data_IF_352939924835
#
_entry.id   IF_352939924835
#
_cell.length_a   1.000
_cell.length_b   1.000
_cell.length_c   1.000
_cell.angle_alpha   90.00
_cell.angle_beta   90.00
_cell.angle_gamma   90.00
#
_symmetry.space_group_name_H-M   'P 1'
#
loop_
_entity.id
_entity.type
_entity.pdbx_description
1 polymer ?
#
# COMPACT_ATOMS: atom_id res chain seq x y z
N UNK A 1 1.37 11.95 36.11
CA UNK A 1 1.32 13.46 35.67
C UNK A 1 1.67 13.68 33.82
N UNK A 2 0.73 14.35 33.28
CA UNK A 2 0.43 14.36 31.86
C UNK A 2 1.34 15.73 31.57
N UNK A 3 2.08 16.01 30.67
CA UNK A 3 2.00 16.86 29.72
C UNK A 3 2.36 16.39 28.35
N UNK A 4 1.64 16.58 27.15
CA UNK A 4 2.22 16.45 25.91
C UNK A 4 2.21 17.67 25.46
N UNK A 5 3.25 17.77 24.12
CA UNK A 5 3.44 18.87 23.49
C UNK A 5 2.77 18.36 22.42
N UNK A 6 1.99 19.37 22.10
CA UNK A 6 0.99 19.14 21.14
C UNK A 6 1.56 20.32 19.93
N UNK A 7 1.82 19.90 18.73
CA UNK A 7 2.46 20.35 17.58
C UNK A 7 1.29 20.54 16.84
N UNK A 8 0.51 21.96 16.93
CA UNK A 8 -0.21 22.34 15.98
C UNK A 8 -0.47 22.43 14.68
N UNK A 9 -1.69 21.91 14.20
CA UNK A 9 -2.59 22.06 12.90
C UNK A 9 -2.90 23.34 12.45
N UNK A 10 -2.78 23.96 11.45
CA UNK A 10 -3.28 25.33 11.07
C UNK A 10 -4.40 25.09 10.57
N UNK A 11 -5.35 25.06 11.17
CA UNK A 11 -6.67 24.94 10.36
C UNK A 11 -6.93 26.13 9.50
N UNK A 12 -7.02 25.43 7.90
CA UNK A 12 -7.38 26.56 7.03
C UNK A 12 -8.86 25.96 6.95
N UNK A 13 -9.69 27.29 7.70
CA UNK A 13 -10.90 27.76 7.67
C UNK A 13 -11.10 28.37 6.16
N UNK A 14 -11.99 27.35 5.33
CA UNK A 14 -12.43 28.38 4.08
C UNK A 14 -14.22 27.78 4.10
N UNK A 15 -14.80 29.06 4.97
CA UNK A 15 -16.27 29.04 5.12
C UNK A 15 -16.67 28.96 3.66
N UNK A 16 -17.64 28.11 3.36
CA UNK A 16 -18.61 28.29 2.17
C UNK A 16 -19.32 26.91 2.99
N UNK A 17 -21.06 26.61 2.94
CA UNK A 17 -21.84 25.61 3.26
C UNK A 17 -21.90 24.34 1.88
N UNK A 18 -20.53 23.38 2.49
CA UNK A 18 -20.96 22.09 2.35
C UNK A 18 -20.32 21.10 3.20
N UNK A 19 -21.24 20.40 3.85
CA UNK A 19 -20.50 19.25 4.55
C UNK A 19 -20.19 17.99 3.85
N UNK A 20 -19.01 18.23 2.76
CA UNK A 20 -17.67 17.31 2.57
C UNK A 20 -18.25 16.26 3.52
N UNK A 21 -18.88 15.56 3.87
CA UNK A 21 -18.61 14.32 4.68
C UNK A 21 -16.97 13.96 3.99
N UNK A 22 -16.57 13.28 4.78
CA UNK A 22 -14.45 12.90 4.41
C UNK A 22 -15.17 11.53 4.32
N UNK A 23 -15.75 11.27 3.45
CA UNK A 23 -16.00 9.33 3.39
C UNK A 23 -14.23 9.12 3.66
N UNK A 24 -13.70 8.29 4.78
CA UNK A 24 -13.24 7.60 4.94
C UNK A 24 -12.32 7.14 3.53
N UNK A 25 -11.77 6.79 2.77
CA UNK A 25 -11.28 5.87 1.69
C UNK A 25 -11.52 4.28 2.26
N UNK A 26 -12.02 3.88 1.32
CA UNK A 26 -12.90 2.26 1.34
C UNK A 26 -12.37 1.67 0.72
N UNK A 27 -11.55 0.29 0.70
CA UNK A 27 -11.26 -0.52 -0.01
C UNK A 27 -12.33 -1.08 -0.86
N UNK A 28 -12.08 -1.55 -2.18
CA UNK A 28 -13.06 -2.32 -2.84
C UNK A 28 -13.84 -3.20 -2.49
N UNK A 29 -13.74 -3.78 -1.46
CA UNK A 29 -14.27 -4.52 -0.33
C UNK A 29 -14.97 -3.95 0.67
N UNK A 30 -15.00 -2.31 0.77
CA UNK A 30 -16.10 -1.84 1.80
C UNK A 30 -15.30 -1.22 3.16
N UNK A 31 -14.03 -2.21 3.11
CA UNK A 31 -12.60 -1.98 4.92
C UNK A 31 -12.88 -0.51 4.67
N UNK A 32 -12.59 -0.21 6.06
CA UNK A 32 -11.29 1.44 6.50
C UNK A 32 -10.49 0.68 6.71
N UNK A 33 -9.74 1.64 6.28
CA UNK A 33 -8.43 1.40 7.34
C UNK A 33 -8.10 1.04 8.79
N UNK A 34 -9.14 1.41 9.53
CA UNK A 34 -9.45 1.23 10.86
C UNK A 34 -9.82 -0.72 10.42
N UNK A 35 -10.73 -1.23 10.24
CA UNK A 35 -11.27 -2.18 10.25
C UNK A 35 -9.69 -2.95 9.78
N UNK A 36 -8.87 -2.72 8.89
CA UNK A 36 -7.75 -3.37 8.20
C UNK A 36 -6.85 -3.12 9.58
N UNK A 37 -6.40 -2.11 10.16
CA UNK A 37 -5.61 -2.25 11.63
C UNK A 37 -6.11 -3.40 12.67
N UNK A 38 -7.64 -3.29 12.85
CA UNK A 38 -7.98 -3.97 13.71
C UNK A 38 -7.84 -5.76 13.30
N UNK A 39 -8.34 -5.95 12.39
CA UNK A 39 -7.69 -7.51 11.87
C UNK A 39 -6.84 -7.95 11.69
N UNK A 40 -5.42 -6.74 11.47
CA UNK A 40 -4.00 -7.08 11.61
C UNK A 40 -3.80 -7.40 12.96
N UNK A 41 -3.84 -6.01 13.78
CA UNK A 41 -3.60 -6.43 15.42
C UNK A 41 -4.16 -8.17 16.19
N UNK A 42 -5.55 -8.16 15.69
CA UNK A 42 -6.11 -9.32 16.11
C UNK A 42 -5.40 -10.63 15.38
N UNK A 43 -5.03 -10.70 14.01
CA UNK A 43 -4.10 -11.30 13.49
C UNK A 43 -2.36 -11.82 14.00
N UNK A 44 -1.83 -10.48 14.62
CA UNK A 44 -0.69 -10.54 15.38
C UNK A 44 -1.03 -11.13 16.66
N UNK A 45 -1.95 -10.63 17.46
CA UNK A 45 -2.39 -11.26 18.66
C UNK A 45 -2.75 -12.83 18.59
N UNK A 46 -3.34 -13.12 17.42
CA UNK A 46 -3.44 -15.02 16.97
C UNK A 46 -1.64 -15.34 17.07
N UNK A 47 -1.12 -15.05 16.26
CA UNK A 47 0.14 -14.97 16.00
C UNK A 47 1.29 -15.39 17.35
N UNK A 48 0.98 -14.23 17.91
CA UNK A 48 2.09 -14.36 19.52
C UNK A 48 1.76 -15.57 20.45
N UNK A 49 0.25 -15.38 20.31
CA UNK A 49 -0.33 -16.63 21.12
C UNK A 49 0.01 -18.00 20.79
N UNK A 50 0.27 -18.04 19.19
CA UNK A 50 0.84 -19.52 18.72
C UNK A 50 2.40 -19.89 19.20
N UNK A 51 2.89 -18.71 18.93
CA UNK A 51 4.52 -18.48 19.29
C UNK A 51 4.92 -18.81 20.54
N UNK A 52 3.61 -18.13 21.60
CA UNK A 52 4.22 -19.11 22.90
C UNK A 52 4.15 -20.09 23.17
N UNK A 53 3.82 -20.79 22.48
CA UNK A 53 3.91 -22.14 22.53
C UNK A 53 4.65 -22.89 22.91
N UNK A 54 5.12 -23.36 24.64
CA UNK A 54 6.24 -24.36 25.07
C UNK A 54 6.94 -25.39 24.46
N UNK A 55 6.02 -25.74 23.46
CA UNK A 55 7.10 -26.60 22.54
C UNK A 55 8.18 -25.72 22.01
N UNK A 56 7.85 -24.49 21.71
CA UNK A 56 8.86 -23.85 20.99
C UNK A 56 9.78 -23.47 21.99
N UNK A 57 9.86 -23.60 23.17
CA UNK A 57 11.05 -23.08 24.27
C UNK A 57 12.61 -23.67 23.98
N UNK A 58 12.77 -24.17 23.31
CA UNK A 58 13.83 -25.32 23.51
C UNK A 58 14.62 -24.54 22.32
N UNK A 59 13.97 -23.73 21.61
CA UNK A 59 14.99 -23.03 20.33
C UNK A 59 15.10 -21.15 20.87
N UNK A 60 14.30 -21.22 21.82
CA UNK A 60 14.16 -19.36 22.03
C UNK A 60 15.52 -18.87 22.29
N UNK A 61 16.07 -19.80 22.71
CA UNK A 61 17.83 -19.00 23.20
C UNK A 61 18.87 -18.45 21.96
N UNK A 62 18.09 -19.59 20.59
CA UNK A 62 19.21 -19.97 19.89
C UNK A 62 18.38 -18.74 18.78
N UNK A 63 17.00 -18.57 18.23
CA UNK A 63 16.56 -17.82 17.23
C UNK A 63 15.99 -16.87 17.56
N UNK A 64 15.34 -15.44 17.44
CA UNK A 64 14.65 -14.57 18.01
C UNK A 64 12.90 -15.22 16.77
N UNK A 65 12.37 -15.40 18.13
CA UNK A 65 11.23 -16.55 17.26
C UNK A 65 10.23 -15.93 16.43
N UNK A 66 9.94 -14.69 16.65
CA UNK A 66 9.17 -13.60 16.03
C UNK A 66 9.59 -12.50 15.11
N UNK A 67 10.98 -11.67 15.67
CA UNK A 67 11.57 -11.09 14.90
C UNK A 67 12.93 -11.22 14.11
N UNK A 68 13.52 -11.69 13.18
CA UNK A 68 14.60 -12.14 13.23
C UNK A 68 16.12 -10.90 12.88
N UNK A 69 15.45 -9.82 12.94
CA UNK A 69 16.19 -8.35 13.30
C UNK A 69 16.66 -8.02 14.95
N UNK A 70 15.92 -8.98 15.65
CA UNK A 70 15.88 -8.88 17.19
C UNK A 70 17.36 -9.74 17.58
N UNK A 71 18.01 -10.46 16.30
CA UNK A 71 18.77 -11.27 16.88
C UNK A 71 20.36 -10.67 17.47
N UNK A 72 20.96 -11.29 18.38
CA UNK A 72 21.89 -10.99 19.22
C UNK A 72 23.60 -11.65 18.73
N UNK A 73 24.36 -10.75 18.92
CA UNK A 73 25.52 -11.07 18.32
C UNK A 73 25.84 -12.48 18.99
N UNK A 74 25.70 -12.93 19.98
CA UNK A 74 26.06 -14.47 20.37
C UNK A 74 24.96 -15.29 19.27
N UNK A 75 24.04 -14.99 18.95
CA UNK A 75 22.61 -16.23 17.99
C UNK A 75 23.42 -15.79 16.80
N UNK A 76 23.96 -14.54 16.51
CA UNK A 76 24.14 -14.51 15.03
C UNK A 76 25.75 -15.52 14.95
N UNK A 77 26.77 -15.17 15.95
CA UNK A 77 27.55 -15.93 16.06
C UNK A 77 27.79 -17.58 16.05
N UNK A 78 26.81 -18.10 16.50
CA UNK A 78 26.09 -19.40 16.82
C UNK A 78 26.52 -20.25 15.90
N UNK A 79 27.74 -21.16 16.16
CA UNK A 79 27.55 -21.95 15.05
C UNK A 79 26.98 -23.87 15.29
N UNK A 80 26.10 -23.74 16.39
CA UNK A 80 25.54 -25.00 17.17
C UNK A 80 24.02 -24.95 15.99
N UNK A 81 24.20 -26.49 15.89
CA UNK A 81 23.16 -26.68 14.99
C UNK A 81 22.04 -28.04 15.87
N UNK A 82 20.93 -27.71 15.21
CA UNK A 82 19.86 -28.87 16.31
C UNK A 82 19.93 -29.63 17.08
N UNK A 83 19.90 -29.79 18.36
CA UNK A 83 19.40 -31.34 18.25
C UNK A 83 18.50 -32.16 18.01
N UNK A 84 17.90 -33.34 18.56
CA UNK A 84 17.00 -33.60 18.14
C UNK A 84 15.63 -33.33 19.22
N UNK A 85 15.67 -32.96 20.18
CA UNK A 85 14.84 -31.76 20.79
C UNK A 85 14.11 -30.99 20.18
N UNK A 86 15.43 -30.04 19.85
CA UNK A 86 15.39 -28.65 18.94
C UNK A 86 14.55 -28.80 17.68
N UNK A 87 14.26 -30.07 16.90
CA UNK A 87 14.53 -30.39 15.94
C UNK A 87 12.84 -30.33 15.66
N UNK A 88 12.03 -31.17 16.97
CA UNK A 88 10.76 -31.12 16.83
C UNK A 88 10.14 -29.58 17.06
N UNK A 89 10.86 -28.80 18.35
CA UNK A 89 10.45 -27.85 18.65
C UNK A 89 10.58 -26.98 17.02
N UNK A 90 11.61 -26.70 16.02
CA UNK A 90 11.59 -26.23 14.66
C UNK A 90 10.44 -26.42 13.79
N UNK A 91 9.69 -27.77 14.19
CA UNK A 91 8.32 -28.03 13.25
C UNK A 91 7.37 -27.91 13.73
N UNK A 92 7.29 -27.57 15.43
CA UNK A 92 6.22 -26.66 16.51
C UNK A 92 6.42 -25.26 15.80
N UNK A 93 7.58 -24.80 15.91
CA UNK A 93 7.35 -23.12 15.47
C UNK A 93 7.39 -22.96 13.87
N UNK A 94 7.48 -24.02 12.85
CA UNK A 94 6.99 -23.86 11.69
C UNK A 94 5.36 -23.89 11.47
N UNK A 95 4.86 -24.53 12.16
CA UNK A 95 3.08 -25.20 12.17
C UNK A 95 3.14 -23.69 13.05
N UNK A 96 2.95 -22.75 13.42
CA UNK A 96 3.07 -21.75 14.50
C UNK A 96 3.00 -20.59 13.08
N UNK A 97 4.02 -20.51 12.78
CA UNK A 97 4.49 -19.45 11.78
C UNK A 97 4.01 -19.62 10.29
N UNK A 98 3.30 -20.89 9.78
CA UNK A 98 2.33 -21.28 9.10
C UNK A 98 0.97 -20.56 9.16
N UNK A 99 0.62 -20.67 10.14
CA UNK A 99 -0.81 -20.15 10.76
C UNK A 99 -0.92 -18.64 10.53
N UNK A 100 0.59 -18.44 11.37
CA UNK A 100 0.60 -16.87 11.47
C UNK A 100 0.33 -16.15 10.46
N UNK A 101 1.07 -16.59 9.06
CA UNK A 101 1.25 -15.97 8.19
C UNK A 101 -0.09 -16.53 7.38
N UNK A 102 -1.15 -17.31 7.60
CA UNK A 102 -2.25 -17.42 6.76
C UNK A 102 -2.96 -16.50 7.08
N UNK A 103 -3.06 -16.46 8.48
CA UNK A 103 -3.92 -14.92 9.49
C UNK A 103 -3.79 -13.62 8.51
N UNK A 104 -2.75 -13.34 8.26
CA UNK A 104 -2.07 -12.04 7.39
C UNK A 104 -3.11 -11.89 6.31
N UNK A 105 -2.54 -13.52 5.36
CA UNK A 105 -2.85 -13.35 4.07
C UNK A 105 -4.48 -13.42 3.62
N UNK A 106 -5.57 -13.62 5.04
CA UNK A 106 -6.83 -13.81 5.14
C UNK A 106 -6.95 -12.44 5.18
N UNK A 107 -6.13 -11.32 5.73
CA UNK A 107 -6.93 -9.90 6.17
C UNK A 107 -6.64 -9.20 4.77
N UNK A 108 -5.50 -9.53 4.09
CA UNK A 108 -5.14 -8.63 2.99
C UNK A 108 -6.11 -9.29 1.97
N UNK A 109 -6.76 -10.31 2.10
CA UNK A 109 -7.78 -11.02 0.98
C UNK A 109 -9.27 -10.44 1.34
N UNK A 110 -9.30 -10.15 2.91
CA UNK A 110 -10.70 -9.87 2.97
C UNK A 110 -10.80 -7.97 3.37
N UNK A 111 -9.73 -7.23 2.83
CA UNK A 111 -9.31 -5.86 2.41
C UNK A 111 -9.14 -5.69 1.29
N UNK A 112 -9.23 -6.83 0.36
CA UNK A 112 -9.33 -6.64 -1.05
C UNK A 112 -7.82 -6.23 -1.47
N UNK A 113 -6.68 -6.11 -1.46
CA UNK A 113 -5.50 -5.75 -0.93
C UNK A 113 -4.28 -7.21 -1.52
N UNK A 114 -4.73 -8.17 -1.30
CA UNK A 114 -4.04 -9.30 -1.90
C UNK A 114 -3.81 -10.05 -2.88
N UNK A 115 -5.09 -9.98 -3.99
CA UNK A 115 -5.48 -11.12 -4.91
C UNK A 115 -4.75 -9.99 -6.04
N UNK A 116 -3.67 -10.70 -6.55
CA UNK A 116 -3.33 -10.32 -7.91
C UNK A 116 -1.87 -9.20 -7.59
N UNK A 117 -2.17 -9.08 -6.56
CA UNK A 117 -0.73 -7.58 -6.08
C UNK A 117 0.59 -8.21 -6.41
N UNK A 118 1.63 -7.42 -7.04
CA UNK A 118 3.25 -7.40 -7.22
C UNK A 118 3.14 -7.84 -5.29
N UNK A 119 2.41 -7.11 -4.63
CA UNK A 119 2.91 -7.07 -3.08
C UNK A 119 3.14 -8.67 -2.38
N UNK A 120 1.59 -9.17 -3.03
CA UNK A 120 1.29 -10.94 -2.68
C UNK A 120 2.40 -11.74 -3.33
N UNK A 121 3.29 -11.92 -4.53
CA UNK A 121 3.65 -12.33 -5.36
C UNK A 121 5.45 -12.25 -4.60
N UNK A 122 5.52 -10.82 -4.09
CA UNK A 122 6.71 -10.53 -3.06
C UNK A 122 6.97 -11.41 -1.90
N UNK A 123 5.66 -11.35 -1.13
CA UNK A 123 5.28 -12.13 0.32
C UNK A 123 5.40 -13.51 0.27
N UNK A 124 5.01 -14.39 -0.61
CA UNK A 124 5.16 -15.49 -0.80
C UNK A 124 6.51 -16.20 -1.54
N UNK A 125 6.84 -15.04 -2.17
CA UNK A 125 8.72 -15.34 -2.71
C UNK A 125 9.38 -15.73 -0.92
N UNK A 126 9.37 -14.34 -0.22
CA UNK A 126 10.11 -14.31 1.29
C UNK A 126 9.75 -15.40 2.19
N UNK A 127 8.09 -15.92 2.22
CA UNK A 127 8.15 -17.00 2.97
C UNK A 127 8.72 -18.42 2.82
N UNK A 128 8.64 -18.56 1.10
CA UNK A 128 9.08 -19.90 0.48
C UNK A 128 11.14 -19.90 0.71
N UNK A 129 11.12 -19.22 0.75
CA UNK A 129 13.02 -18.60 0.65
C UNK A 129 13.14 -19.05 2.64
N UNK A 130 12.29 -18.31 3.62
CA UNK A 130 12.48 -18.66 4.70
C UNK A 130 12.36 -20.09 5.28
N UNK A 131 11.03 -20.68 4.59
CA UNK A 131 11.11 -22.58 5.20
C UNK A 131 11.95 -23.12 4.52
N UNK A 132 12.73 -22.62 3.09
CA UNK A 132 13.87 -23.51 2.74
C UNK A 132 14.59 -23.22 3.62
N UNK A 133 15.26 -21.98 4.21
CA UNK A 133 15.96 -21.92 5.22
C UNK A 133 16.02 -22.96 6.18
N UNK A 134 15.18 -22.68 6.83
CA UNK A 134 14.14 -23.21 7.85
C UNK A 134 14.30 -25.00 7.80
N UNK A 135 13.99 -25.49 6.26
CA UNK A 135 14.45 -26.81 6.45
C UNK A 135 16.08 -27.50 6.21
N UNK A 136 16.61 -26.42 6.01
CA UNK A 136 18.43 -26.73 5.97
C UNK A 136 18.70 -26.71 7.38
N UNK A 137 18.28 -26.01 8.38
CA UNK A 137 18.13 -26.07 9.50
C UNK A 137 18.09 -27.28 9.88
N UNK A 138 16.66 -27.30 10.32
CA UNK A 138 16.09 -28.86 11.22
C UNK A 138 16.69 -30.04 10.17
N UNK A 139 17.28 -30.08 9.10
CA UNK A 139 18.34 -31.03 8.45
C UNK A 139 19.18 -31.08 9.11
N UNK A 140 19.77 -30.27 10.09
CA UNK A 140 21.11 -29.80 10.39
C UNK A 140 22.33 -29.42 9.40
N UNK A 141 21.93 -29.30 8.36
CA UNK A 141 23.03 -28.64 6.76
C UNK A 141 23.41 -27.29 7.55
N UNK A 142 23.13 -26.49 8.20
CA UNK A 142 23.30 -24.88 8.55
C UNK A 142 23.09 -25.25 9.85
N UNK A 143 23.49 -24.06 10.80
CA UNK A 143 24.12 -23.58 12.16
C UNK A 143 22.76 -22.53 11.98
N UNK A 144 22.55 -22.58 13.28
CA UNK A 144 21.78 -20.93 13.70
C UNK A 144 21.91 -20.20 13.57
N UNK A 145 23.10 -19.89 13.38
CA UNK A 145 24.04 -18.51 13.07
C UNK A 145 23.75 -18.33 11.27
N UNK A 146 23.97 -19.24 10.80
CA UNK A 146 23.86 -19.36 9.36
C UNK A 146 22.39 -19.00 8.75
N UNK A 147 21.46 -19.84 9.48
CA UNK A 147 20.04 -19.56 9.67
C UNK A 147 19.50 -17.81 9.56
N UNK A 148 20.15 -17.17 10.81
CA UNK A 148 19.89 -15.92 11.28
C UNK A 148 19.92 -14.78 10.09
N UNK A 149 21.85 -15.35 9.42
CA UNK A 149 22.08 -14.71 8.57
C UNK A 149 21.17 -14.76 6.99
N UNK A 150 20.95 -15.76 6.51
CA UNK A 150 20.06 -16.43 5.53
C UNK A 150 18.77 -15.73 5.43
N UNK A 151 18.05 -15.81 6.60
CA UNK A 151 16.78 -15.08 6.85
C UNK A 151 16.51 -13.40 7.01
N UNK A 152 17.44 -13.07 7.56
CA UNK A 152 18.01 -11.48 7.22
C UNK A 152 18.30 -11.05 6.12
N UNK A 153 18.93 -11.17 4.76
CA UNK A 153 19.32 -11.64 3.93
C UNK A 153 18.12 -11.60 2.80
N UNK A 154 17.15 -12.74 3.34
CA UNK A 154 15.48 -12.93 2.24
C UNK A 154 14.72 -11.73 2.84
N UNK A 155 14.46 -11.29 4.36
CA UNK A 155 14.21 -10.28 4.83
C UNK A 155 14.40 -8.66 4.08
N UNK A 156 15.81 -8.32 3.62
CA UNK A 156 16.30 -7.40 3.35
C UNK A 156 16.07 -7.66 1.72
N UNK A 157 16.12 -8.54 0.67
CA UNK A 157 15.78 -9.07 -0.53
C UNK A 157 14.24 -8.15 -0.97
N UNK A 158 13.18 -8.76 0.46
CA UNK A 158 12.48 -8.81 0.22
C UNK A 158 11.63 -7.37 0.62
N UNK A 159 12.56 -6.55 1.17
CA UNK A 159 12.02 -5.17 1.67
C UNK A 159 12.88 -4.38 0.40
N UNK A 160 13.68 -4.67 0.08
CA UNK A 160 14.37 -3.79 -1.44
C UNK A 160 13.43 -3.97 -2.69
N UNK A 161 12.70 -5.26 -2.40
CA UNK A 161 11.87 -5.25 -3.99
C UNK A 161 10.62 -4.62 -3.32
N UNK A 162 10.00 -4.46 -2.34
CA UNK A 162 8.72 -3.75 -1.70
C UNK A 162 8.49 -2.44 -2.15
N UNK A 163 10.21 -1.81 -1.50
CA UNK A 163 10.33 -0.07 -2.33
C UNK A 163 10.00 -0.34 -3.65
N UNK A 164 10.56 -0.88 -4.13
CA UNK A 164 11.02 -1.11 -6.07
C UNK A 164 8.85 -0.62 -6.48
N UNK A 165 8.34 -1.31 -5.99
CA UNK A 165 7.18 -1.79 -6.38
C UNK A 165 6.26 -0.32 -5.41
N UNK A 166 6.53 0.00 -4.80
CA UNK A 166 6.03 1.20 -4.03
C UNK A 166 6.58 2.83 -4.54
N UNK A 167 7.59 2.53 -5.57
CA UNK A 167 7.74 3.63 -6.05
C UNK A 167 7.43 3.52 -7.58
N UNK A 168 7.20 1.82 -7.73
CA UNK A 168 6.29 1.86 -9.54
C UNK A 168 4.93 2.25 -9.40
N UNK A 169 3.83 1.90 -8.53
CA UNK A 169 3.18 2.69 -7.94
C UNK A 169 3.04 3.97 -8.38
N UNK A 170 3.80 5.02 -7.11
CA UNK A 170 3.81 6.21 -7.14
C UNK A 170 3.91 6.34 -8.65
N UNK A 171 5.33 6.42 -8.86
CA UNK A 171 5.14 6.88 -10.64
C UNK A 171 4.08 6.89 -11.20
N UNK A 172 3.60 5.33 -11.44
CA UNK A 172 2.21 5.57 -12.13
C UNK A 172 1.41 6.24 -12.13
N UNK A 173 0.78 6.38 -10.84
CA UNK A 173 -0.19 7.32 -10.03
C UNK A 173 0.70 9.20 -10.73
N UNK A 174 1.28 9.32 -10.38
CA UNK A 174 1.80 10.84 -10.73
C UNK A 174 1.97 10.84 -12.28
N UNK A 175 2.14 9.41 -13.44
CA UNK A 175 2.02 10.00 -14.76
C UNK A 175 0.22 9.80 -14.96
N UNK A 176 -0.27 8.95 -14.23
CA UNK A 176 -1.91 8.96 -14.49
C UNK A 176 -2.41 10.57 -14.27
N UNK A 177 -1.85 11.08 -13.04
CA UNK A 177 -2.60 12.50 -12.36
C UNK A 177 -2.10 13.49 -13.39
N UNK A 178 -0.70 13.43 -14.33
CA UNK A 178 -0.23 14.23 -15.05
C UNK A 178 -1.32 14.37 -16.63
N UNK A 179 -2.08 12.65 -16.81
CA UNK A 179 -2.24 12.54 -17.84
C UNK A 179 -3.86 13.01 -17.59
N UNK A 180 -4.15 13.58 -16.77
CA UNK A 180 -5.36 13.88 -16.04
C UNK A 180 -5.38 15.30 -16.01
N UNK A 181 -4.30 16.29 -15.73
CA UNK A 181 -4.01 17.55 -15.90
C UNK A 181 -3.98 18.04 -17.29
N UNK A 182 -3.19 17.10 -18.68
CA UNK A 182 -3.28 17.57 -19.89
C UNK A 182 -4.68 17.76 -20.13
N UNK A 183 -5.02 16.42 -19.83
CA UNK A 183 -6.50 16.37 -20.72
C UNK A 183 -7.43 17.20 -20.32
N UNK A 184 -7.59 18.04 -18.83
CA UNK A 184 -8.09 19.25 -18.34
C UNK A 184 -7.95 20.58 -19.30
N UNK A 185 -6.38 20.21 -19.01
CA UNK A 185 -5.77 21.92 -20.10
C UNK A 185 -6.56 22.12 -21.39
N UNK A 186 -6.77 20.33 -22.11
CA UNK A 186 -6.74 20.36 -23.70
C UNK A 186 -8.47 20.96 -23.45
N UNK A 187 -9.47 20.25 -22.58
CA UNK A 187 -10.33 20.72 -23.06
C UNK A 187 -10.75 21.89 -22.62
N UNK A 188 -10.48 22.84 -21.50
CA UNK A 188 -10.19 23.73 -20.54
C UNK A 188 -10.25 25.07 -22.09
N UNK A 189 -8.96 24.98 -22.81
CA UNK A 189 -8.72 25.21 -24.41
C UNK A 189 -9.96 25.15 -25.43
N UNK A 190 -10.38 24.09 -25.70
CA UNK A 190 -11.33 23.89 -26.76
C UNK A 190 -12.38 24.66 -26.05
N UNK A 191 -12.93 24.68 -25.03
CA UNK A 191 -14.04 24.92 -24.44
C UNK A 191 -13.85 26.58 -24.63
N UNK A 192 -12.66 27.68 -24.23
CA UNK A 192 -12.33 28.67 -24.86
C UNK A 192 -12.61 29.22 -25.89
N UNK A 193 -11.90 28.37 -26.84
CA UNK A 193 -12.28 28.44 -28.48
C UNK A 193 -13.71 28.47 -28.73
N UNK A 194 -13.96 27.44 -28.52
CA UNK A 194 -15.79 27.59 -28.68
C UNK A 194 -16.60 28.79 -28.45
N UNK A 195 -16.24 29.08 -27.35
CA UNK A 195 -16.96 30.64 -26.57
C UNK A 195 -16.41 31.90 -27.39
N UNK A 196 -15.18 31.65 -28.16
CA UNK A 196 -15.15 32.56 -28.74
C UNK A 196 -15.41 32.87 -30.06
N UNK A 197 -16.00 31.39 -30.21
CA UNK A 197 -16.27 31.14 -32.09
C UNK A 197 -17.84 31.59 -32.25
N UNK A 198 -18.74 31.29 -30.95
CA UNK A 198 -20.20 31.70 -31.05
C UNK A 198 -20.21 33.19 -30.39
N UNK A 199 -19.31 34.13 -29.98
CA UNK A 199 -19.30 35.19 -29.61
C UNK A 199 -18.55 36.30 -31.11
N UNK A 200 -18.63 35.68 -32.00
CA UNK A 200 -18.49 36.33 -33.10
C UNK A 200 -18.83 36.39 -34.38
N UNK A 201 -20.40 35.12 -33.67
CA UNK A 201 -21.63 35.20 -34.75
C UNK A 201 -22.36 36.56 -34.61
N UNK A 202 -22.18 37.56 -34.97
CA UNK A 202 -23.07 39.15 -35.34
C UNK A 202 -24.17 38.40 -36.11
N UNK A 203 -25.06 38.14 -36.06
CA UNK A 203 -26.76 38.07 -36.85
C UNK A 203 -26.25 38.69 -38.46
N UNK A 204 -25.64 38.48 -39.47
CA UNK A 204 -25.66 39.39 -40.71
C UNK A 204 -27.24 40.25 -40.79
N UNK A 205 -26.42 41.93 -40.43
CA UNK A 205 -27.63 42.85 -40.39
C UNK A 205 -27.89 42.75 -41.71
N UNK A 206 -29.59 42.79 -42.18
CA UNK A 206 -30.03 42.58 -43.19
C UNK A 206 -30.29 44.42 -43.15
N UNK A 207 -29.77 44.88 -43.89
CA UNK A 207 -30.24 46.43 -44.94
C UNK A 207 -30.85 46.53 -46.13
N UNK A 208 -32.01 46.76 -45.74
CA UNK A 208 -33.26 46.73 -47.14
C UNK A 208 -33.26 48.45 -47.13
N UNK A 209 -33.00 48.97 -48.24
CA UNK A 209 -33.14 49.98 -48.44
C UNK A 209 -34.17 50.37 -50.06
N UNK A 210 -35.30 51.03 -49.93
CA UNK A 210 -35.93 51.35 -50.81
C UNK A 210 -36.24 52.82 -51.87
N UNK A 211 -36.18 52.95 -52.66
CA UNK A 211 -36.09 54.05 -52.92
C UNK A 211 -37.44 54.52 -53.28
N UNK A 212 -37.94 55.65 -52.67
CA UNK A 212 -39.13 56.42 -53.17
C UNK A 212 -39.15 57.56 -54.20
N UNK A 213 -39.27 57.84 -55.22
CA UNK A 213 -39.20 59.12 -56.11
C UNK A 213 -37.50 59.42 -55.75
N UNK A 214 -36.78 60.41 -55.50
CA UNK A 214 -35.72 61.41 -55.22
C UNK A 214 -34.97 60.44 -53.91
N UNK A 215 -35.74 60.56 -52.99
CA UNK A 215 -35.53 59.72 -51.05
C UNK A 215 -34.67 58.03 -51.49
N UNK A 216 -34.12 57.92 -50.92
CA UNK A 216 -33.61 56.50 -50.18
C UNK A 216 -33.56 56.39 -49.01
N UNK A 217 -34.58 55.77 -48.46
CA UNK A 217 -34.77 55.13 -47.07
C UNK A 217 -34.36 53.44 -47.03
N UNK A 218 -33.57 53.51 -45.80
CA UNK A 218 -32.94 51.95 -45.39
C UNK A 218 -33.31 51.43 -44.11
N UNK A 219 -33.58 50.76 -43.87
CA UNK A 219 -33.28 49.97 -42.56
C UNK A 219 -32.85 48.47 -42.38
N UNK A 220 -31.98 48.61 -41.04
CA UNK A 220 -31.36 47.99 -40.82
C UNK A 220 -32.28 47.44 -39.57
N UNK A 221 -32.13 45.37 -39.75
CA UNK A 221 -32.19 44.60 -38.51
C UNK A 221 -31.49 43.41 -38.57
#
# INVERSE_FOLDING_TARGET
MKTRIVLTALTFCISLLGCAIQQTPRTSTGWTQADIDAATAEANRRCDARVADPKIDPIRQHIPVMDPDNATLLQIASKKKPTAREKDAILAWDAALTLCQQDHIDVDIAAGTYQNSPYAANYKSLMLANKQAKARLWAGQISYGEYIEITAANRKKWSDRQQQIQDGVRATEIQRAQAIAQQQQATAQTLMLFNRASSQYRQPVQTNCVKIGGQTSCSSY
#
